data_IF_204861134956
#
_entry.id   IF_204861134956
#
_cell.length_a   1.000
_cell.length_b   1.000
_cell.length_c   1.000
_cell.angle_alpha   90.00
_cell.angle_beta   90.00
_cell.angle_gamma   90.00
#
_symmetry.space_group_name_H-M   'P 1'
#
loop_
_entity.id
_entity.type
_entity.pdbx_description
1 polymer ?
#
# COMPACT_ATOMS: atom_id res chain seq x y z
N UNK A 1 -4.87 -2.77 -10.98
CA UNK A 1 -6.49 -3.17 -9.51
C UNK A 1 -5.09 -2.68 -8.23
N UNK A 2 -5.72 -1.68 -7.51
CA UNK A 2 -5.84 -1.69 -5.81
C UNK A 2 -6.41 -2.99 -5.50
N UNK A 3 -5.64 -3.77 -4.64
CA UNK A 3 -6.11 -5.22 -4.80
C UNK A 3 -7.87 -4.78 -4.24
N UNK A 4 -8.80 -5.67 -4.80
CA UNK A 4 -10.22 -5.31 -4.12
C UNK A 4 -10.80 -6.49 -3.88
N UNK A 5 -9.66 -6.91 -3.06
CA UNK A 5 -9.96 -8.84 -1.97
C UNK A 5 -10.02 -7.96 -0.38
N UNK A 6 -11.10 -7.10 0.19
CA UNK A 6 -11.15 -6.67 1.88
C UNK A 6 -11.07 -8.21 2.38
N UNK A 7 -10.88 -9.50 2.13
CA UNK A 7 -10.95 -10.54 2.64
C UNK A 7 -8.76 -10.55 3.02
N UNK A 8 -8.30 -10.14 1.87
CA UNK A 8 -7.04 -10.96 1.81
C UNK A 8 -6.27 -9.40 2.59
N UNK A 9 -6.78 -8.26 1.99
CA UNK A 9 -6.96 -6.90 2.89
C UNK A 9 -6.79 -6.99 4.41
N UNK A 10 -7.69 -7.73 4.94
CA UNK A 10 -8.22 -7.42 6.72
C UNK A 10 -6.90 -8.77 6.95
N UNK A 11 -6.86 -9.94 6.45
CA UNK A 11 -6.20 -10.95 7.13
C UNK A 11 -4.61 -10.16 7.30
N UNK A 12 -3.90 -9.98 6.47
CA UNK A 12 -2.72 -9.42 6.16
C UNK A 12 -2.70 -8.08 6.65
N UNK A 13 -3.69 -6.99 7.48
CA UNK A 13 -3.91 -5.91 8.66
C UNK A 13 -3.44 -6.64 9.78
N UNK A 14 -4.33 -8.12 9.79
CA UNK A 14 -4.45 -8.51 11.13
C UNK A 14 -2.98 -9.17 11.55
N UNK A 15 -2.54 -9.49 10.78
CA UNK A 15 -0.92 -10.48 10.96
C UNK A 15 0.03 -9.07 11.03
N UNK A 16 -0.18 -8.26 10.60
CA UNK A 16 0.53 -7.33 10.75
C UNK A 16 0.31 -6.57 12.29
N UNK A 17 -0.75 -6.44 12.52
CA UNK A 17 -1.69 -5.90 13.46
C UNK A 17 -1.27 -6.64 15.04
N UNK A 18 -0.66 -8.11 14.98
CA UNK A 18 -0.30 -8.42 15.52
C UNK A 18 0.88 -8.92 16.12
N UNK A 19 1.60 -7.91 15.66
CA UNK A 19 3.03 -8.18 15.66
C UNK A 19 3.87 -9.59 15.63
N UNK A 20 3.15 -10.86 15.04
CA UNK A 20 3.67 -11.99 14.74
C UNK A 20 5.03 -11.38 13.95
N UNK A 21 5.83 -10.37 14.11
CA UNK A 21 7.37 -10.60 13.85
C UNK A 21 7.22 -11.71 12.31
N UNK A 22 6.36 -11.72 11.23
CA UNK A 22 6.94 -12.89 10.24
C UNK A 22 8.39 -12.81 10.25
N UNK A 23 9.21 -14.03 10.70
CA UNK A 23 10.65 -14.31 10.65
C UNK A 23 10.82 -14.49 9.16
N UNK A 24 10.96 -13.85 8.63
CA UNK A 24 11.12 -13.40 6.95
C UNK A 24 12.56 -14.05 7.01
N UNK A 25 12.80 -15.33 7.44
CA UNK A 25 14.25 -15.88 6.93
C UNK A 25 15.00 -15.60 5.86
N UNK A 26 16.07 -14.98 5.61
CA UNK A 26 17.04 -14.40 4.61
C UNK A 26 16.29 -15.06 3.26
N UNK A 27 15.60 -13.88 2.78
CA UNK A 27 15.27 -13.91 1.60
C UNK A 27 16.22 -14.01 0.40
N UNK A 28 17.01 -15.31 0.11
CA UNK A 28 18.77 -15.12 -0.27
C UNK A 28 18.43 -15.36 -1.68
N UNK A 29 17.33 -16.46 -2.18
CA UNK A 29 16.70 -16.81 -3.76
C UNK A 29 15.72 -16.71 -4.10
N UNK A 30 14.51 -16.19 -3.46
CA UNK A 30 13.92 -15.95 -4.76
C UNK A 30 13.23 -14.27 -4.73
N UNK A 31 14.26 -13.27 -5.99
CA UNK A 31 14.05 -12.04 -6.03
C UNK A 31 12.62 -12.04 -7.04
N UNK A 32 12.16 -13.07 -7.29
CA UNK A 32 10.99 -13.03 -8.25
C UNK A 32 9.21 -11.59 -8.04
N UNK A 33 9.80 -13.14 -6.23
CA UNK A 33 8.52 -12.07 -5.47
C UNK A 33 8.50 -10.96 -4.29
N UNK A 34 9.86 -10.61 -4.25
CA UNK A 34 10.32 -9.65 -3.42
C UNK A 34 10.32 -8.31 -3.77
N UNK A 35 9.64 -7.70 -4.98
CA UNK A 35 9.27 -6.83 -4.86
C UNK A 35 7.64 -6.16 -4.55
N UNK A 36 6.88 -7.51 -5.32
CA UNK A 36 5.53 -7.69 -4.72
C UNK A 36 5.16 -7.64 -3.25
N UNK A 37 5.72 -8.41 -2.92
CA UNK A 37 5.73 -8.59 -1.03
C UNK A 37 6.21 -6.89 -0.71
N UNK A 38 7.24 -6.44 -0.90
CA UNK A 38 7.18 -4.64 -0.80
C UNK A 38 6.10 -3.67 -0.92
N UNK A 39 5.64 -3.74 -2.30
CA UNK A 39 4.55 -3.12 -2.26
C UNK A 39 3.27 -3.31 -1.94
N UNK A 40 3.51 -4.72 -1.72
CA UNK A 40 1.98 -5.00 -0.59
C UNK A 40 2.26 -4.15 0.58
N UNK A 41 3.03 -4.58 1.17
CA UNK A 41 3.20 -4.12 2.41
C UNK A 41 3.55 -2.96 2.56
N UNK A 42 3.85 -1.91 1.16
CA UNK A 42 3.49 -0.18 1.53
C UNK A 42 1.82 -0.03 1.06
N UNK A 43 1.02 -0.70 0.62
CA UNK A 43 -0.47 -0.62 0.08
C UNK A 43 -0.93 -0.86 1.58
N UNK A 44 -0.77 -1.61 2.42
CA UNK A 44 -1.27 -1.93 3.97
C UNK A 44 -0.63 -0.26 4.75
N UNK A 45 0.52 0.11 4.50
CA UNK A 45 0.39 1.34 5.03
C UNK A 45 -0.51 2.02 4.64
N UNK A 46 -1.01 2.58 2.93
CA UNK A 46 -1.19 2.99 2.42
C UNK A 46 -2.89 3.48 3.51
N UNK A 47 -3.36 2.48 4.20
CA UNK A 47 -4.54 1.76 3.92
C UNK A 47 -5.27 2.78 4.85
N UNK A 48 -4.78 3.56 5.59
CA UNK A 48 -5.34 4.38 7.06
C UNK A 48 -5.08 5.88 6.16
N UNK A 49 -4.48 5.93 4.90
CA UNK A 49 -4.41 7.82 4.60
C UNK A 49 -3.78 7.60 4.83
N UNK A 50 -2.86 8.05 6.25
CA UNK A 50 -1.54 8.59 6.99
C UNK A 50 -0.47 7.84 6.15
N UNK A 51 0.90 8.47 6.53
CA UNK A 51 2.26 7.56 6.97
C UNK A 51 2.77 7.62 8.37
N UNK A 52 2.99 7.10 8.99
CA UNK A 52 3.50 7.41 10.35
C UNK A 52 4.59 6.55 10.27
N UNK A 53 5.57 7.89 11.10
CA UNK A 53 7.02 7.11 11.76
C UNK A 53 7.52 5.95 11.66
N UNK A 54 5.97 5.15 12.21
CA UNK A 54 6.79 3.73 12.34
C UNK A 54 6.61 2.63 11.48
N UNK A 55 5.98 3.52 10.11
CA UNK A 55 5.26 2.58 9.02
C UNK A 55 6.41 3.03 8.52
N UNK A 56 6.91 4.12 8.36
CA UNK A 56 8.29 4.64 7.55
C UNK A 56 10.08 3.62 8.08
N UNK A 57 9.77 3.55 9.28
CA UNK A 57 10.65 2.32 10.11
C UNK A 57 10.50 1.06 9.58
N UNK A 58 9.31 1.08 9.32
CA UNK A 58 9.20 -0.44 8.64
C UNK A 58 9.40 -1.08 7.44
N UNK A 59 8.57 0.11 6.63
CA UNK A 59 9.62 -0.14 5.51
C UNK A 59 10.93 0.14 4.84
N UNK A 60 11.72 1.02 5.85
CA UNK A 60 13.30 1.20 5.80
C UNK A 60 13.78 -0.57 6.34
N UNK A 61 13.20 -0.93 7.13
CA UNK A 61 14.09 -2.29 8.01
C UNK A 61 13.61 -3.13 6.45
N UNK A 62 12.96 -3.42 6.40
CA UNK A 62 12.00 -4.54 5.21
C UNK A 62 13.14 -4.48 3.69
N UNK A 63 12.91 -2.89 3.08
CA UNK A 63 13.91 -2.96 1.82
C UNK A 63 15.32 -3.48 2.70
N UNK A 64 16.27 -3.46 3.34
CA UNK A 64 17.45 -3.99 3.61
C UNK A 64 16.95 -5.05 4.04
N UNK A 65 16.51 -6.16 4.60
CA UNK A 65 16.39 -7.42 4.44
C UNK A 65 15.98 -8.31 3.40
N UNK A 66 15.12 -7.19 2.26
CA UNK A 66 14.65 -8.03 1.18
C UNK A 66 16.03 -7.64 0.06
N UNK A 67 17.39 -7.47 0.54
CA UNK A 67 18.09 -6.99 -0.35
C UNK A 67 17.81 -5.96 -1.38
N UNK A 68 17.78 -4.86 -0.70
CA UNK A 68 17.09 -3.60 -1.61
C UNK A 68 17.90 -2.58 -1.34
N UNK A 69 18.49 -1.44 -2.31
CA UNK A 69 19.40 -0.40 -2.08
C UNK A 69 18.13 0.13 -1.04
N UNK A 70 18.96 1.07 0.32
CA UNK A 70 18.16 2.10 1.00
C UNK A 70 17.41 3.05 0.04
N UNK A 71 18.12 3.31 -1.10
CA UNK A 71 17.07 4.83 -1.94
C UNK A 71 15.57 3.71 -2.33
N UNK A 72 15.45 2.66 -2.33
CA UNK A 72 14.40 1.68 -2.93
C UNK A 72 13.00 2.06 -1.97
N UNK A 73 13.47 2.67 -0.33
CA UNK A 73 12.78 2.26 0.18
C UNK A 73 12.15 3.89 0.16
N UNK A 74 12.83 5.20 -0.11
CA UNK A 74 12.61 6.19 -0.39
C UNK A 74 11.53 6.28 -2.01
N UNK A 75 11.62 5.70 -2.59
CA UNK A 75 11.05 6.08 -3.68
C UNK A 75 9.80 4.94 -3.47
N UNK A 76 9.16 3.78 -3.00
CA UNK A 76 8.26 3.31 -2.29
C UNK A 76 7.32 3.90 -1.60
N UNK A 77 7.94 4.74 -0.61
CA UNK A 77 7.19 5.68 0.43
C UNK A 77 6.54 7.12 -0.35
N UNK A 78 7.63 7.59 -1.58
CA UNK A 78 6.86 8.20 -2.26
C UNK A 78 5.77 7.85 -3.16
N UNK A 79 5.85 6.61 -3.50
CA UNK A 79 4.76 6.11 -4.18
C UNK A 79 3.72 5.79 -3.60
N UNK A 80 3.72 5.79 -1.87
CA UNK A 80 2.78 5.49 -0.80
C UNK A 80 2.23 6.48 -0.83
N UNK A 81 2.45 7.64 -0.81
CA UNK A 81 2.22 9.27 -0.49
C UNK A 81 1.48 9.44 -1.54
N UNK A 82 1.89 8.86 -2.62
CA UNK A 82 1.11 9.37 -4.02
C UNK A 82 -0.15 8.56 -4.14
N UNK A 83 -0.20 7.34 -4.15
CA UNK A 83 -1.25 6.41 -3.91
C UNK A 83 -2.67 7.22 -2.75
N UNK A 84 -1.82 7.85 -1.70
CA UNK A 84 -3.05 8.27 -0.62
C UNK A 84 -3.58 9.32 -1.39
N UNK A 85 -2.82 10.17 -1.84
CA UNK A 85 -3.12 11.25 -2.49
C UNK A 85 -4.38 11.30 -3.25
N UNK A 86 -4.17 10.16 -4.31
CA UNK A 86 -5.18 10.05 -5.64
C UNK A 86 -6.25 9.65 -4.97
N UNK A 87 -6.23 8.43 -3.52
CA UNK A 87 -7.24 8.12 -3.43
C UNK A 87 -8.05 9.03 -2.85
N UNK A 88 -7.35 9.72 -2.23
CA UNK A 88 -8.36 10.89 -1.21
C UNK A 88 -9.10 12.25 -2.97
N UNK A 89 -8.06 12.55 -3.53
CA UNK A 89 -8.83 13.03 -4.57
C UNK A 89 -9.96 12.36 -5.37
N UNK A 90 -9.54 11.26 -5.71
CA UNK A 90 -11.45 10.07 -6.36
C UNK A 90 -12.36 10.08 -4.74
N UNK A 91 -11.93 10.28 -3.40
CA UNK A 91 -12.84 10.15 -2.86
C UNK A 91 -13.75 11.61 -3.05
N UNK A 92 -13.00 12.46 -3.12
CA UNK A 92 -13.59 13.93 -2.93
C UNK A 92 -14.55 13.85 -4.37
N UNK A 93 -14.15 13.36 -5.81
CA UNK A 93 -14.29 13.03 -6.55
C UNK A 93 -15.80 12.91 -6.52
N UNK A 94 -15.65 11.31 -5.95
CA UNK A 94 -16.95 11.03 -6.00
C UNK A 94 -18.38 11.24 -5.06
N UNK A 95 -18.16 11.52 -3.98
CA UNK A 95 -18.89 12.95 -3.61
C UNK A 95 -19.44 14.02 -4.36
N UNK A 96 -18.47 14.59 -5.32
CA UNK A 96 -18.75 15.68 -5.99
C UNK A 96 -20.02 15.31 -7.02
N UNK A 97 -19.11 13.85 -7.32
CA UNK A 97 -20.54 13.36 -8.54
C UNK A 97 -22.18 12.98 -8.47
N UNK A 98 -22.02 12.66 -7.08
CA UNK A 98 -23.31 12.33 -6.24
C UNK A 98 -24.50 13.51 -6.47
N UNK A 99 -23.96 14.71 -6.40
CA UNK A 99 -24.71 15.92 -6.75
C UNK A 99 -24.74 16.56 -8.19
N UNK A 100 -24.34 15.30 -9.20
CA UNK A 100 -24.50 15.90 -10.16
C UNK A 100 -25.82 15.49 -10.97
N UNK A 101 -26.60 16.10 -11.59
CA UNK A 101 -28.31 15.88 -12.02
C UNK A 101 -27.59 14.97 -13.58
N UNK A 102 -28.04 13.10 -14.01
CA UNK A 102 -27.74 12.78 -14.41
C UNK A 102 -27.95 13.40 -16.12
N UNK A 103 -27.45 13.43 -16.75
CA UNK A 103 -27.76 13.56 -18.00
C UNK A 103 -27.83 12.34 -19.15
N UNK A 104 -28.79 11.80 -19.68
CA UNK A 104 -28.74 10.94 -20.71
C UNK A 104 -28.91 11.20 -22.26
N UNK A 105 -28.65 10.84 -22.94
CA UNK A 105 -28.22 10.98 -24.43
C UNK A 105 -29.37 9.70 -24.88
N UNK A 106 -30.90 9.96 -25.06
CA UNK A 106 -31.89 8.76 -25.72
C UNK A 106 -31.24 8.79 -27.22
N UNK A 107 -31.25 7.62 -27.30
CA UNK A 107 -30.79 7.27 -29.24
C UNK A 107 -32.52 7.24 -29.53
#
# INVERSE_FOLDING_TARGET
>A
MMIENDQIRVELIESIKKLEIVELGELTTDREYAGHFYFLLAMVVAADGKVKNSEVNLLNSICGKLGFPTETAKQVLQWVTDLIKLNKDRNQMTELLKDIKPVFVLK
#
